data_IF_061947458261
#
_entry.id   IF_061947458261
#
_cell.length_a   1.000
_cell.length_b   1.000
_cell.length_c   1.000
_cell.angle_alpha   90.00
_cell.angle_beta   90.00
_cell.angle_gamma   90.00
#
_symmetry.space_group_name_H-M   'P 1'
#
loop_
_entity.id
_entity.type
_entity.pdbx_description
1 polymer ?
#
# COMPACT_ATOMS: atom_id res chain seq x y z
N UNK A 1 14.46 -48.98 5.25
CA UNK A 1 14.63 -50.39 5.91
C UNK A 1 13.28 -51.09 5.99
N UNK A 2 12.18 -50.27 6.22
CA UNK A 2 10.63 -50.98 6.58
C UNK A 2 10.12 -50.95 5.23
N UNK A 3 10.39 -50.04 4.74
CA UNK A 3 9.44 -49.25 2.63
C UNK A 3 9.96 -50.73 2.06
N UNK A 4 11.42 -50.87 2.25
CA UNK A 4 11.68 -51.90 1.29
C UNK A 4 11.54 -53.41 1.82
N UNK A 5 11.31 -53.77 3.31
CA UNK A 5 10.95 -54.95 3.56
C UNK A 5 9.36 -55.39 3.26
N UNK A 6 8.62 -53.64 3.27
CA UNK A 6 7.22 -53.88 3.01
C UNK A 6 7.03 -54.47 1.56
N UNK A 7 8.25 -54.35 0.34
CA UNK A 7 7.92 -54.74 -0.79
C UNK A 7 8.41 -56.31 -0.66
N UNK A 8 8.67 -56.86 0.11
CA UNK A 8 9.14 -58.12 0.27
C UNK A 8 7.77 -58.57 1.03
N UNK A 9 7.15 -58.77 1.51
CA UNK A 9 6.01 -58.89 2.08
C UNK A 9 4.98 -58.53 1.70
N UNK A 10 4.32 -58.70 0.97
CA UNK A 10 3.42 -57.60 0.28
C UNK A 10 1.72 -57.50 0.78
N UNK A 11 1.81 -58.78 1.30
CA UNK A 11 0.39 -59.17 2.30
C UNK A 11 0.28 -58.61 4.12
N UNK A 12 1.07 -58.18 4.51
CA UNK A 12 1.57 -57.78 5.60
C UNK A 12 1.99 -56.36 6.17
N UNK A 13 1.57 -55.40 7.30
CA UNK A 13 2.06 -54.09 7.21
C UNK A 13 3.07 -54.10 8.12
N UNK A 14 4.16 -53.42 7.54
CA UNK A 14 5.50 -53.32 8.49
C UNK A 14 5.17 -51.95 8.93
N UNK A 15 5.42 -51.92 10.41
CA UNK A 15 5.50 -50.90 11.23
C UNK A 15 6.74 -50.31 11.27
N UNK A 16 7.02 -49.06 11.50
CA UNK A 16 8.02 -48.42 11.51
C UNK A 16 7.82 -47.14 12.93
N UNK A 17 8.54 -47.62 14.17
CA UNK A 17 8.04 -46.89 15.05
C UNK A 17 8.98 -45.50 15.17
N UNK A 18 8.84 -44.19 15.35
CA UNK A 18 9.64 -42.93 15.65
C UNK A 18 9.48 -42.34 16.98
N UNK A 19 10.08 -41.86 17.31
CA UNK A 19 10.13 -41.13 18.76
C UNK A 19 9.45 -39.76 18.66
N UNK A 20 8.46 -39.40 19.56
CA UNK A 20 7.97 -38.40 19.50
C UNK A 20 6.72 -37.86 18.12
N UNK A 21 6.56 -38.68 17.38
CA UNK A 21 6.15 -38.49 15.67
C UNK A 21 5.23 -39.89 15.83
N UNK A 22 3.87 -39.65 15.00
CA UNK A 22 3.11 -40.99 14.23
C UNK A 22 4.16 -41.96 13.51
N UNK A 23 4.02 -42.84 14.02
CA UNK A 23 4.30 -43.90 13.55
C UNK A 23 4.26 -44.01 11.79
N UNK A 24 4.97 -44.71 10.93
CA UNK A 24 4.68 -45.00 9.62
C UNK A 24 4.40 -46.91 9.71
N UNK A 25 3.14 -47.05 8.91
CA UNK A 25 2.93 -47.98 8.72
C UNK A 25 3.16 -48.42 6.74
N UNK A 26 3.56 -49.72 6.36
CA UNK A 26 3.69 -49.87 4.99
C UNK A 26 3.02 -51.19 4.73
N UNK A 27 2.30 -51.50 3.33
CA UNK A 27 1.63 -52.05 2.62
C UNK A 27 1.73 -52.67 1.32
N UNK A 28 2.62 -53.87 1.09
CA UNK A 28 3.13 -53.65 -0.23
C UNK A 28 3.69 -52.49 -1.04
N UNK A 29 5.01 -51.78 -0.04
CA UNK A 29 5.64 -50.68 -0.72
C UNK A 29 5.31 -49.65 -0.46
N UNK A 30 4.33 -49.10 -0.50
CA UNK A 30 2.95 -48.07 -0.24
C UNK A 30 3.36 -47.62 1.52
N UNK A 31 3.32 -46.79 1.35
CA UNK A 31 2.92 -45.82 2.74
C UNK A 31 1.42 -45.97 3.23
N UNK A 32 1.10 -46.12 3.87
CA UNK A 32 -0.48 -45.90 4.46
C UNK A 32 -0.88 -44.77 5.42
N UNK A 33 -1.52 -44.07 5.25
CA UNK A 33 -1.73 -42.40 5.97
C UNK A 33 -3.63 -42.98 6.46
N UNK A 34 -3.72 -42.88 8.05
CA UNK A 34 -4.74 -42.56 8.53
C UNK A 34 -5.59 -41.68 8.30
N UNK A 35 -6.96 -42.09 8.19
CA UNK A 35 -7.89 -41.04 7.86
C UNK A 35 -8.39 -39.93 9.00
N UNK A 36 -8.02 -40.54 10.19
CA UNK A 36 -8.08 -39.99 11.56
C UNK A 36 -6.80 -38.99 11.64
N UNK A 37 -5.75 -38.92 11.04
CA UNK A 37 -4.49 -38.09 11.26
C UNK A 37 -4.76 -36.86 10.48
N UNK A 38 -6.06 -36.51 9.03
CA UNK A 38 -7.02 -35.81 8.97
C UNK A 38 -7.90 -35.77 9.27
N UNK A 39 -8.16 -35.55 10.18
CA UNK A 39 -9.12 -34.95 10.63
C UNK A 39 -8.83 -34.43 12.32
N UNK A 40 -9.70 -32.99 12.66
CA UNK A 40 -9.60 -32.13 13.63
C UNK A 40 -10.94 -31.79 14.06
N UNK A 41 -10.91 -31.53 15.37
CA UNK A 41 -12.02 -30.90 16.02
C UNK A 41 -12.35 -29.39 15.94
N UNK A 42 -12.43 -28.92 15.25
CA UNK A 42 -13.01 -27.63 15.55
C UNK A 42 -13.92 -27.08 16.07
N UNK A 43 -14.51 -26.18 16.95
CA UNK A 43 -15.69 -26.20 17.57
C UNK A 43 -16.71 -26.90 18.27
N UNK A 44 -15.77 -27.79 18.47
CA UNK A 44 -16.85 -29.14 18.78
C UNK A 44 -16.99 -30.04 17.75
N UNK A 45 -16.62 -30.37 16.50
CA UNK A 45 -17.14 -30.80 15.22
C UNK A 45 -15.63 -31.31 15.05
N UNK A 46 -16.11 -32.50 14.53
CA UNK A 46 -14.50 -33.70 13.89
C UNK A 46 -14.66 -33.26 12.15
N UNK A 47 -13.68 -32.41 12.04
CA UNK A 47 -13.89 -31.93 10.50
C UNK A 47 -12.72 -32.38 10.02
N UNK A 48 -12.63 -32.49 8.67
CA UNK A 48 -11.17 -33.04 7.61
C UNK A 48 -10.38 -31.55 7.85
N UNK A 49 -9.13 -31.26 7.97
CA UNK A 49 -7.88 -30.52 7.77
C UNK A 49 -7.19 -30.87 7.21
N UNK A 50 -6.34 -30.44 5.81
CA UNK A 50 -5.73 -30.04 5.37
C UNK A 50 -3.95 -29.40 6.52
N UNK A 51 -3.28 -30.09 6.52
CA UNK A 51 -2.17 -29.51 6.97
C UNK A 51 -2.10 -27.72 6.05
N UNK A 52 -1.43 -27.34 7.13
CA UNK A 52 -0.70 -25.86 6.24
C UNK A 52 0.53 -26.41 5.21
N UNK A 53 0.52 -25.88 4.21
CA UNK A 53 1.48 -25.59 3.54
C UNK A 53 2.20 -25.06 2.75
N UNK A 54 3.58 -24.67 2.52
CA UNK A 54 3.74 -23.51 1.56
C UNK A 54 3.57 -23.90 -0.09
N UNK A 55 2.79 -24.77 -0.50
CA UNK A 55 2.69 -25.11 -1.67
C UNK A 55 1.05 -25.22 -2.02
N UNK A 56 0.94 -24.36 -2.93
CA UNK A 56 -0.39 -24.43 -3.04
C UNK A 56 -0.85 -24.80 -4.21
N UNK A 57 -1.66 -25.56 -5.13
CA UNK A 57 -1.77 -26.42 -6.18
C UNK A 57 -2.97 -26.39 -7.07
N UNK A 58 -3.95 -25.69 -6.01
CA UNK A 58 -5.41 -25.87 -5.85
C UNK A 58 -5.68 -24.54 -6.22
N UNK A 59 -4.92 -23.10 -6.42
CA UNK A 59 -5.15 -22.12 -7.02
C UNK A 59 -4.92 -21.91 -7.91
N UNK A 60 -5.52 -21.44 -8.99
CA UNK A 60 -6.14 -21.78 -10.46
C UNK A 60 -5.11 -20.60 -10.78
N UNK A 61 -4.41 -19.82 -11.72
CA UNK A 61 -4.27 -18.81 -12.26
C UNK A 61 -4.83 -18.51 -13.70
N UNK A 62 -5.80 -19.25 -14.07
CA UNK A 62 -6.31 -19.39 -15.40
C UNK A 62 -7.60 -18.34 -15.43
N UNK A 63 -7.93 -17.63 -16.31
CA UNK A 63 -9.02 -16.08 -16.82
C UNK A 63 -8.55 -15.19 -15.84
N UNK A 64 -7.65 -14.99 -15.61
CA UNK A 64 -7.09 -14.23 -14.66
C UNK A 64 -7.55 -12.58 -15.32
N UNK A 65 -7.68 -12.30 -16.86
CA UNK A 65 -8.28 -10.97 -17.37
C UNK A 65 -9.29 -10.73 -17.23
N UNK A 66 -10.38 -12.27 -16.46
CA UNK A 66 -11.46 -11.34 -16.24
C UNK A 66 -11.77 -11.06 -14.87
N UNK A 67 -11.25 -11.12 -14.08
CA UNK A 67 -10.92 -10.52 -12.43
C UNK A 67 -10.94 -8.87 -12.65
N UNK A 68 -11.90 -8.30 -12.01
CA UNK A 68 -11.76 -6.60 -11.88
C UNK A 68 -11.56 -5.79 -13.77
N UNK A 69 -12.10 -6.33 -14.66
CA UNK A 69 -12.24 -5.70 -15.82
C UNK A 69 -10.55 -4.88 -16.06
N UNK A 70 -9.48 -5.02 -15.55
CA UNK A 70 -8.38 -4.68 -16.04
C UNK A 70 -7.49 -5.09 -16.88
N UNK A 71 -7.16 -4.75 -17.80
CA UNK A 71 -6.39 -5.10 -19.19
C UNK A 71 -5.32 -4.88 -18.53
N UNK A 72 -4.26 -6.17 -18.01
CA UNK A 72 -2.77 -6.32 -17.60
C UNK A 72 -2.36 -7.61 -18.38
N UNK A 73 -1.66 -7.46 -18.53
CA UNK A 73 -1.21 -8.68 -19.35
C UNK A 73 -0.16 -9.61 -19.01
N UNK A 74 0.48 -9.41 -17.77
CA UNK A 74 1.16 -10.35 -17.53
C UNK A 74 1.11 -9.70 -15.98
N UNK A 75 1.28 -11.01 -15.02
CA UNK A 75 1.57 -10.89 -13.54
C UNK A 75 0.90 -10.38 -12.67
N UNK A 76 -0.72 -9.96 -12.67
CA UNK A 76 -1.15 -10.38 -12.38
C UNK A 76 -1.72 -11.00 -11.51
N UNK A 77 -2.26 -11.26 -10.21
CA UNK A 77 -2.43 -12.05 -8.78
C UNK A 77 -3.71 -12.44 -8.96
N UNK A 78 -4.47 -13.54 -8.92
CA UNK A 78 -5.33 -14.04 -8.25
C UNK A 78 -6.07 -13.53 -7.33
N UNK A 79 -7.10 -13.06 -7.09
CA UNK A 79 -8.02 -12.53 -5.87
C UNK A 79 -7.86 -13.85 -4.94
N UNK A 80 -8.16 -15.10 -5.22
CA UNK A 80 -8.05 -16.45 -4.73
C UNK A 80 -6.77 -16.76 -3.41
N UNK A 81 -6.07 -16.26 -4.58
CA UNK A 81 -4.48 -16.05 -3.50
C UNK A 81 -4.32 -15.09 -2.65
N UNK A 82 -4.72 -13.53 -2.90
CA UNK A 82 -4.68 -12.91 -2.03
C UNK A 82 -5.57 -12.94 -0.51
N UNK A 83 -7.10 -13.79 -0.89
CA UNK A 83 -7.89 -13.96 0.07
C UNK A 83 -7.42 -14.81 0.55
N UNK A 84 -6.68 -16.00 0.45
CA UNK A 84 -6.24 -17.25 1.47
C UNK A 84 -4.93 -15.99 2.46
N UNK A 85 -4.09 -15.53 1.85
CA UNK A 85 -3.05 -14.95 2.61
C UNK A 85 -3.68 -14.10 3.54
N UNK A 86 -4.35 -13.49 3.40
CA UNK A 86 -5.25 -12.21 4.18
C UNK A 86 -6.23 -12.87 4.97
N UNK A 87 -6.40 -14.08 4.76
CA UNK A 87 -7.33 -15.22 5.93
C UNK A 87 -6.15 -15.75 6.95
N UNK A 88 -5.34 -15.81 6.74
CA UNK A 88 -3.83 -16.22 7.55
C UNK A 88 -3.55 -15.17 8.25
N UNK A 89 -3.19 -14.12 7.70
CA UNK A 89 -2.22 -13.07 8.20
C UNK A 89 -3.13 -11.29 8.71
N UNK A 90 -4.30 -11.30 8.89
CA UNK A 90 -5.20 -10.43 8.86
C UNK A 90 -6.18 -11.26 9.48
N UNK A 91 -7.01 -10.11 10.42
CA UNK A 91 -8.29 -9.46 10.65
C UNK A 91 -8.98 -9.12 10.29
N UNK A 92 -10.66 -8.43 9.93
CA UNK A 92 -11.37 -7.98 10.00
C UNK A 92 -10.97 -6.55 10.16
N UNK A 93 -10.76 -5.30 9.67
CA UNK A 93 -10.66 -3.95 10.19
C UNK A 93 -9.20 -3.74 10.25
N UNK A 94 -8.31 -4.82 10.10
CA UNK A 94 -6.86 -4.68 10.17
C UNK A 94 -6.66 -3.70 8.84
N UNK A 95 -5.09 -3.27 8.57
CA UNK A 95 -4.31 -2.43 7.67
C UNK A 95 -3.85 -3.36 6.60
N UNK A 96 -3.40 -3.58 5.17
CA UNK A 96 -2.79 -3.94 4.27
C UNK A 96 -2.39 -3.10 3.68
N UNK A 97 -0.82 -3.32 3.94
CA UNK A 97 -0.12 -2.27 2.62
C UNK A 97 0.31 -3.25 1.31
N UNK A 98 -0.06 -2.43 0.38
CA UNK A 98 0.64 -3.46 -0.82
C UNK A 98 0.98 -1.68 -1.68
N UNK A 99 3.02 -2.13 -1.64
CA UNK A 99 3.92 -0.83 -1.98
C UNK A 99 4.19 -1.31 -3.48
N UNK A 100 3.55 -2.25 -4.28
CA UNK A 100 3.74 -2.31 -5.46
C UNK A 100 1.91 -3.11 -6.16
N UNK A 101 1.04 -1.91 -6.13
CA UNK A 101 -0.67 -2.16 -6.38
C UNK A 101 -0.70 -2.97 -7.79
N UNK A 102 -0.29 -2.51 -8.72
CA UNK A 102 -0.20 -3.03 -10.27
C UNK A 102 -1.43 -2.98 -10.46
N UNK A 103 -2.33 -4.02 -10.73
CA UNK A 103 -3.83 -4.12 -11.10
C UNK A 103 -4.50 -4.05 -9.95
N UNK A 104 -4.36 -3.82 -8.67
CA UNK A 104 -5.21 -3.03 -7.91
C UNK A 104 -5.80 -4.71 -6.94
N UNK A 105 -5.18 -5.75 -7.00
CA UNK A 105 -5.97 -6.78 -6.54
C UNK A 105 -6.22 -6.90 -5.13
N UNK A 106 -5.08 -6.55 -4.19
CA UNK A 106 -4.44 -6.79 -2.65
C UNK A 106 -5.50 -5.75 -2.34
N UNK A 107 -5.62 -4.30 -2.56
CA UNK A 107 -6.68 -3.73 -2.38
C UNK A 107 -8.20 -3.96 -2.58
N UNK A 108 -8.55 -4.47 -3.36
CA UNK A 108 -9.74 -5.09 -4.13
C UNK A 108 -10.02 -6.22 -3.11
N UNK A 109 -9.32 -7.03 -2.74
CA UNK A 109 -9.63 -8.78 -2.14
C UNK A 109 -9.86 -7.54 -0.49
N UNK A 110 -8.71 -7.31 0.24
CA UNK A 110 -8.48 -6.29 1.38
C UNK A 110 -10.14 -5.69 1.55
N UNK A 111 -10.43 -4.75 0.93
CA UNK A 111 -12.06 -4.14 0.21
C UNK A 111 -12.71 -4.59 0.97
N UNK A 112 -12.74 -5.79 -0.39
CA UNK A 112 -14.28 -6.90 -0.27
C UNK A 112 -14.38 -7.49 1.08
N UNK A 113 -13.17 -8.06 1.90
CA UNK A 113 -12.89 -8.65 3.27
C UNK A 113 -13.46 -7.86 4.53
N UNK A 114 -13.78 -6.42 4.24
CA UNK A 114 -13.49 -5.36 5.29
C UNK A 114 -12.03 -5.17 6.16
N UNK A 115 -11.27 -4.98 5.30
CA UNK A 115 -9.93 -4.86 6.11
C UNK A 115 -9.59 -2.85 5.32
N UNK A 116 -8.86 -2.22 6.07
CA UNK A 116 -8.29 -0.77 5.59
C UNK A 116 -6.91 -1.61 4.52
N UNK A 117 -6.99 -0.81 3.83
CA UNK A 117 -5.43 -0.92 2.68
C UNK A 117 -4.81 0.74 2.30
N UNK A 118 -3.40 0.18 2.33
CA UNK A 118 -3.09 1.45 1.49
C UNK A 118 -2.05 1.00 0.13
N UNK A 119 -2.34 1.54 -0.51
CA UNK A 119 -2.11 1.52 -1.70
C UNK A 119 -0.69 1.77 -2.51
N UNK A 120 0.25 1.09 -3.24
CA UNK A 120 1.25 2.10 -3.73
C UNK A 120 1.62 1.74 -5.18
N UNK A 121 1.58 3.08 -6.00
CA UNK A 121 1.73 2.58 -7.10
C UNK A 121 2.47 3.38 -8.35
N UNK A 122 3.30 3.14 -9.13
CA UNK A 122 4.39 4.06 -9.74
C UNK A 122 3.65 4.43 -11.29
N UNK A 123 3.45 5.57 -11.59
CA UNK A 123 3.71 6.23 -12.72
C UNK A 123 2.10 5.77 -13.18
N UNK A 124 1.83 6.35 -14.63
CA UNK A 124 0.02 6.08 -14.65
C UNK A 124 -0.73 4.83 -14.51
N UNK A 125 -0.25 3.54 -14.19
CA UNK A 125 -0.66 2.27 -13.65
C UNK A 125 -1.88 2.85 -12.58
N UNK A 126 -1.50 3.34 -11.98
CA UNK A 126 -2.50 3.84 -10.15
C UNK A 126 -3.79 4.54 -11.29
N UNK A 127 -3.89 5.60 -11.86
CA UNK A 127 -4.91 6.12 -12.80
C UNK A 127 -5.52 5.25 -13.70
N UNK A 128 -4.68 4.42 -14.50
CA UNK A 128 -5.00 3.94 -15.39
C UNK A 128 -5.95 2.00 -15.55
N UNK A 129 -5.46 1.93 -13.61
CA UNK A 129 -5.70 0.75 -14.05
C UNK A 129 -6.21 0.22 -12.31
N UNK A 130 -5.53 0.78 -11.39
CA UNK A 130 -6.10 0.70 -10.20
C UNK A 130 -7.40 1.04 -9.77
N UNK A 131 -7.37 2.77 -9.98
CA UNK A 131 -8.68 3.49 -9.69
C UNK A 131 -9.78 3.37 -10.56
N UNK A 132 -10.04 3.03 -11.59
CA UNK A 132 -11.15 2.22 -12.22
C UNK A 132 -11.69 1.46 -11.88
N UNK A 133 -10.61 0.19 -11.00
CA UNK A 133 -10.97 -0.88 -10.88
C UNK A 133 -11.54 -0.68 -9.05
N UNK A 134 -11.11 0.14 -8.75
CA UNK A 134 -11.07 0.46 -7.17
C UNK A 134 -12.50 1.18 -7.35
N UNK A 135 -13.25 1.94 -8.42
CA UNK A 135 -14.08 2.91 -8.15
C UNK A 135 -15.54 1.95 -8.55
N UNK A 136 -15.60 0.37 -9.15
CA UNK A 136 -16.04 -0.26 -9.44
C UNK A 136 -15.86 -1.09 -7.57
N UNK A 137 -14.94 -1.59 -7.26
CA UNK A 137 -15.74 -2.33 -6.42
C UNK A 137 -16.45 -1.51 -5.41
N UNK A 138 -16.18 -0.33 -5.07
CA UNK A 138 -17.16 0.74 -4.02
C UNK A 138 -18.44 0.91 -4.55
N UNK A 139 -18.77 0.96 -6.18
CA UNK A 139 -19.71 0.64 -6.42
C UNK A 139 -20.80 -0.43 -6.78
N UNK A 140 -20.20 -1.72 -6.05
CA UNK A 140 -20.50 -2.88 -6.16
C UNK A 140 -20.61 -3.51 -7.43
N UNK A 141 -19.58 -2.74 -8.76
CA UNK A 141 -20.10 -3.68 -9.86
C UNK A 141 -18.66 -4.61 -10.27
N UNK A 142 -17.96 -4.54 -9.04
CA UNK A 142 -16.86 -5.60 -9.73
C UNK A 142 -16.99 -7.33 -8.42
N UNK A 143 -18.01 -7.63 -9.38
CA UNK A 143 -18.38 -8.96 -9.07
C UNK A 143 -17.61 -9.90 -9.40
N UNK A 144 -16.37 -10.07 -9.49
CA UNK A 144 -15.47 -10.73 -10.51
C UNK A 144 -14.60 -11.60 -9.12
N UNK A 145 -14.03 -12.50 -8.97
CA UNK A 145 -12.87 -13.11 -8.34
C UNK A 145 -13.56 -13.50 -6.59
N UNK A 146 -13.83 -12.90 -5.86
CA UNK A 146 -14.01 -13.72 -4.56
C UNK A 146 -15.23 -12.87 -4.05
N UNK A 147 -15.42 -12.10 -4.87
CA UNK A 147 -17.20 -11.61 -4.47
C UNK A 147 -18.15 -12.17 -3.94
N UNK A 148 -18.56 -12.87 -4.59
CA UNK A 148 -19.56 -14.23 -3.99
C UNK A 148 -19.21 -14.82 -3.05
N UNK A 149 -17.78 -15.07 -2.57
CA UNK A 149 -17.63 -16.26 -1.29
C UNK A 149 -17.67 -15.31 -0.43
N UNK A 150 -17.06 -13.99 -0.57
CA UNK A 150 -17.52 -12.82 0.56
C UNK A 150 -19.22 -11.94 0.71
N UNK A 151 -19.65 -12.39 -0.49
CA UNK A 151 -21.16 -11.80 -0.50
C UNK A 151 -20.76 -10.29 0.04
N UNK A 152 -20.02 -10.13 -1.20
CA UNK A 152 -19.49 -8.84 -1.33
C UNK A 152 -20.97 -7.80 -2.12
N UNK A 153 -21.31 -6.81 -1.33
CA UNK A 153 -22.62 -5.80 -2.17
C UNK A 153 -21.92 -4.47 -2.83
N UNK A 154 -20.76 -4.04 -2.63
CA UNK A 154 -20.58 -2.56 -2.54
C UNK A 154 -20.06 -1.86 -1.23
N UNK A 155 -19.48 -0.68 -1.43
CA UNK A 155 -19.61 0.32 -0.11
C UNK A 155 -18.44 0.68 -0.11
N UNK A 156 -18.47 1.56 0.30
CA UNK A 156 -16.78 2.17 1.18
C UNK A 156 -16.22 3.27 0.65
N UNK A 157 -15.11 3.76 0.66
CA UNK A 157 -14.18 5.02 0.37
C UNK A 157 -12.55 4.63 0.10
N UNK A 158 -12.42 5.20 -0.40
CA UNK A 158 -10.94 5.70 -0.76
C UNK A 158 -10.64 7.25 -0.73
N UNK A 159 -9.14 7.25 -0.26
CA UNK A 159 -8.84 8.61 -0.29
C UNK A 159 -7.62 8.52 -1.57
N UNK A 160 -7.56 9.26 -3.01
CA UNK A 160 -6.58 9.61 -3.85
C UNK A 160 -5.34 10.62 -3.02
N UNK A 161 -3.86 9.72 -3.31
CA UNK A 161 -2.94 10.84 -3.27
C UNK A 161 -2.05 10.68 -4.57
N UNK A 162 -1.68 11.85 -4.71
CA UNK A 162 -0.32 11.89 -6.24
C UNK A 162 0.70 12.57 -4.89
N UNK A 163 2.14 12.08 -5.28
CA UNK A 163 3.22 12.11 -4.64
C UNK A 163 3.31 13.39 -5.42
N UNK A 164 3.87 14.94 -4.50
CA UNK A 164 3.99 16.04 -5.26
C UNK A 164 5.29 15.38 -5.56
N UNK A 165 6.42 17.05 -6.08
CA UNK A 165 7.94 17.58 -5.93
C UNK A 165 7.69 17.91 -4.41
N UNK A 166 9.45 18.01 -4.08
CA UNK A 166 9.91 18.51 -3.08
C UNK A 166 9.56 19.85 -2.93
N UNK A 167 8.70 20.16 -1.95
CA UNK A 167 8.14 21.39 -1.38
C UNK A 167 9.23 22.45 -1.25
N UNK A 168 10.24 22.49 -1.20
CA UNK A 168 11.90 22.70 -0.83
C UNK A 168 12.84 22.35 -1.78
N UNK A 169 13.19 23.22 -2.49
CA UNK A 169 14.42 22.79 -3.28
C UNK A 169 15.55 23.56 -2.80
N UNK A 170 16.98 23.24 -3.09
CA UNK A 170 18.26 24.16 -3.07
C UNK A 170 18.30 25.27 -4.20
N UNK A 171 18.69 26.55 -3.93
CA UNK A 171 18.80 27.81 -5.36
C UNK A 171 20.45 27.03 -5.67
N UNK A 172 20.75 28.17 -6.01
CA UNK A 172 21.67 28.02 -7.29
C UNK A 172 23.25 28.36 -6.18
N UNK A 173 23.03 28.58 -4.47
CA UNK A 173 23.97 28.88 -3.49
C UNK A 173 23.92 28.42 -2.50
N UNK A 174 23.05 26.66 -2.78
CA UNK A 174 22.75 25.69 -1.73
C UNK A 174 21.91 26.16 -0.71
N UNK A 175 20.61 27.29 -0.55
CA UNK A 175 20.31 27.77 0.24
C UNK A 175 18.70 27.15 -0.12
N UNK A 176 17.92 26.28 1.36
CA UNK A 176 16.90 25.73 1.23
C UNK A 176 15.74 27.13 0.48
N UNK A 177 14.80 27.09 -0.26
CA UNK A 177 13.58 27.98 -1.02
C UNK A 177 12.67 27.05 -1.41
N UNK A 178 11.41 27.42 -1.42
CA UNK A 178 10.25 26.94 -1.35
C UNK A 178 10.17 26.57 -2.96
N UNK A 179 9.60 25.81 -3.36
CA UNK A 179 9.87 24.74 -4.85
C UNK A 179 8.80 26.58 -5.85
N UNK A 180 8.94 26.62 -6.46
CA UNK A 180 7.61 27.72 -7.49
C UNK A 180 6.74 26.89 -7.93
N UNK A 181 7.06 26.07 -8.40
CA UNK A 181 5.72 24.95 -8.39
C UNK A 181 4.89 24.92 -7.34
N UNK A 182 5.10 24.99 -6.07
CA UNK A 182 3.79 25.23 -5.50
C UNK A 182 3.45 26.85 -5.33
N UNK A 183 2.24 26.78 -6.07
CA UNK A 183 1.16 28.11 -5.58
C UNK A 183 1.05 28.09 -4.23
N UNK A 184 -0.43 29.79 -3.80
CA UNK A 184 -1.00 29.77 -2.54
C UNK A 184 -0.90 28.75 -1.82
N UNK A 185 -2.34 27.88 -2.67
CA UNK A 185 -3.27 26.60 -2.14
C UNK A 185 -2.25 25.70 -1.88
N UNK A 186 -1.34 25.31 -2.74
CA UNK A 186 -0.89 23.87 -2.65
C UNK A 186 0.53 24.00 -1.26
N UNK A 187 0.81 25.48 -1.29
CA UNK A 187 1.61 25.43 -0.09
C UNK A 187 0.90 25.56 0.97
N UNK A 188 -0.30 26.83 0.67
CA UNK A 188 -0.74 26.12 2.45
C UNK A 188 -1.50 24.89 2.62
N UNK A 189 -1.77 23.68 1.81
CA UNK A 189 -2.02 22.66 2.24
C UNK A 189 -1.09 22.00 2.20
N UNK A 190 0.33 21.92 1.96
CA UNK A 190 1.40 20.86 2.10
C UNK A 190 1.88 21.28 3.42
N UNK A 191 2.30 22.64 3.68
CA UNK A 191 2.02 23.42 5.36
C UNK A 191 1.08 22.62 6.03
N UNK A 192 -0.25 22.41 6.09
CA UNK A 192 -1.29 22.44 7.04
C UNK A 192 -0.68 20.82 7.08
N UNK A 193 -0.47 20.03 6.49
CA UNK A 193 -0.45 18.61 6.29
C UNK A 193 1.48 18.58 7.69
N UNK A 194 2.02 19.26 7.02
CA UNK A 194 2.86 18.94 8.11
C UNK A 194 3.28 19.51 9.26
N UNK A 195 2.19 20.09 9.23
CA UNK A 195 2.06 21.07 10.75
C UNK A 195 0.97 20.18 11.89
N UNK A 196 0.44 19.44 11.29
CA UNK A 196 -0.66 18.76 11.71
C UNK A 196 -2.01 19.51 11.60
N UNK A 197 -2.45 20.26 10.56
CA UNK A 197 -3.44 20.92 10.17
C UNK A 197 -4.55 20.32 9.28
N UNK A 198 -5.80 19.84 9.39
CA UNK A 198 -6.42 19.27 8.35
C UNK A 198 -6.52 20.66 6.95
N UNK A 199 -6.21 20.82 6.01
CA UNK A 199 -6.20 21.63 4.99
C UNK A 199 -7.70 22.27 4.36
N UNK A 200 -8.33 22.98 4.85
CA UNK A 200 -10.01 23.66 4.90
C UNK A 200 -10.14 24.85 4.64
N UNK A 201 -9.59 25.40 3.65
CA UNK A 201 -10.09 26.57 3.63
C UNK A 201 -11.26 27.66 3.75
N UNK A 202 -11.57 28.73 4.52
CA UNK A 202 -12.46 29.57 4.84
C UNK A 202 -12.68 30.26 3.26
N UNK A 203 -14.12 30.42 2.84
CA UNK A 203 -14.74 31.71 2.32
C UNK A 203 -14.83 33.08 2.74
N UNK A 204 -14.42 33.16 3.80
CA UNK A 204 -15.09 34.22 4.28
C UNK A 204 -13.89 34.55 5.29
N UNK A 205 -12.70 33.91 5.99
CA UNK A 205 -11.35 33.85 6.37
C UNK A 205 -10.51 33.83 6.02
N UNK A 206 -9.92 34.77 4.99
CA UNK A 206 -8.75 34.41 4.49
C UNK A 206 -7.34 34.04 4.71
N UNK A 207 -7.23 33.91 6.47
CA UNK A 207 -6.43 33.55 7.16
C UNK A 207 -6.75 32.33 7.63
N UNK A 208 -7.78 31.75 7.54
CA UNK A 208 -8.14 30.13 8.08
C UNK A 208 -7.80 29.56 7.13
N UNK A 209 -6.96 28.89 6.38
CA UNK A 209 -6.67 28.38 5.59
C UNK A 209 -6.58 26.49 6.05
N UNK A 210 -6.61 26.21 7.35
CA UNK A 210 -6.75 24.78 7.85
C UNK A 210 -6.79 24.93 8.91
N UNK A 211 -7.33 23.82 9.79
CA UNK A 211 -7.80 23.53 11.16
C UNK A 211 -7.51 21.92 11.83
N UNK A 212 -6.73 22.64 13.27
CA UNK A 212 -6.46 21.34 13.67
C UNK A 212 -7.47 21.16 15.08
N UNK A 213 -8.28 21.80 15.33
CA UNK A 213 -9.30 21.61 16.38
C UNK A 213 -10.45 22.52 16.26
N UNK A 214 -12.07 22.96 17.27
CA UNK A 214 -12.52 23.99 16.75
C UNK A 214 -12.14 25.02 16.39
N UNK A 215 -10.54 25.75 17.56
CA UNK A 215 -10.59 26.76 17.58
C UNK A 215 -9.39 27.26 17.30
N UNK A 216 -8.39 25.95 16.56
CA UNK A 216 -7.09 26.48 16.41
C UNK A 216 -7.17 26.40 14.80
N UNK A 217 -6.07 27.54 14.30
CA UNK A 217 -6.07 27.03 12.79
C UNK A 217 -5.21 28.04 12.56
N UNK A 218 -4.82 28.01 11.06
CA UNK A 218 -3.32 28.02 10.66
C UNK A 218 -3.07 29.05 9.18
N UNK A 219 -2.50 29.98 9.16
CA UNK A 219 -2.32 30.73 8.09
C UNK A 219 -0.78 30.45 7.28
N UNK A 220 -0.73 30.70 6.24
CA UNK A 220 0.46 30.64 5.59
C UNK A 220 0.60 31.43 4.24
N UNK A 221 1.95 32.01 4.33
CA UNK A 221 2.12 32.83 3.33
C UNK A 221 3.63 33.19 3.09
N UNK A 222 4.08 33.26 1.67
CA UNK A 222 5.48 33.55 1.58
C UNK A 222 5.62 35.28 1.57
N UNK A 223 5.07 35.68 2.32
CA UNK A 223 5.32 37.31 2.74
C UNK A 223 5.37 37.48 3.89
N UNK A 224 5.92 39.18 3.97
CA UNK A 224 6.77 39.40 5.46
C UNK A 224 5.96 40.16 5.82
N UNK A 225 5.18 39.75 7.12
CA UNK A 225 4.37 40.27 8.25
C UNK A 225 4.97 41.40 9.10
N UNK A 226 4.67 42.72 8.88
CA UNK A 226 4.59 43.62 9.75
C UNK A 226 4.28 43.40 10.98
N UNK A 227 4.24 43.95 12.29
CA UNK A 227 3.54 44.35 13.69
C UNK A 227 2.02 44.95 13.37
N UNK A 228 1.74 45.63 12.68
CA UNK A 228 0.63 46.63 12.25
C UNK A 228 -0.20 45.40 11.64
N UNK A 229 -0.10 44.74 10.80
CA UNK A 229 -0.62 43.31 9.56
C UNK A 229 -1.40 42.28 10.70
N UNK A 230 0.01 41.77 11.75
CA UNK A 230 -0.40 41.51 12.91
C UNK A 230 -1.45 41.44 13.66
N UNK A 231 -1.10 42.88 14.18
CA UNK A 231 -2.02 43.65 15.22
C UNK A 231 -3.64 42.96 14.30
N UNK A 232 -4.06 43.79 13.30
CA UNK A 232 -5.28 43.30 12.83
C UNK A 232 -5.64 42.00 12.57
N UNK A 233 -4.62 41.09 11.95
CA UNK A 233 -5.17 39.21 12.27
C UNK A 233 -5.42 39.02 13.62
N UNK A 234 -4.22 39.01 14.74
CA UNK A 234 -5.15 39.28 16.05
C UNK A 234 -6.06 39.54 16.33
N UNK A 235 -6.99 41.08 16.08
CA UNK A 235 -8.01 41.32 16.92
C UNK A 235 -8.56 40.56 15.82
N UNK A 236 -8.92 40.23 14.52
CA UNK A 236 -9.50 39.59 13.89
C UNK A 236 -9.71 38.40 14.35
N UNK A 237 -8.79 37.17 14.76
CA UNK A 237 -8.95 35.90 15.36
C UNK A 237 -9.66 35.84 16.19
N UNK A 238 -9.23 36.72 17.54
CA UNK A 238 -10.29 37.29 18.51
C UNK A 238 -9.46 36.64 19.81
N UNK A 239 -9.80 36.37 21.26
CA UNK A 239 -9.50 35.87 22.40
C UNK A 239 -9.38 34.51 22.38
N UNK A 240 -10.67 33.77 21.96
CA UNK A 240 -10.91 32.43 21.72
C UNK A 240 -10.88 31.44 20.96
N UNK A 241 -9.98 32.19 19.77
CA UNK A 241 -9.14 31.33 19.05
C UNK A 241 -7.54 31.42 18.97
N UNK A 242 -7.03 30.18 18.50
CA UNK A 242 -5.53 30.06 18.12
C UNK A 242 -5.70 30.19 16.66
N UNK A 243 -4.05 31.25 16.43
CA UNK A 243 -4.02 30.74 14.87
C UNK A 243 -2.42 30.58 14.61
N UNK A 244 -1.86 29.74 14.40
CA UNK A 244 -0.66 29.53 14.17
C UNK A 244 -0.30 30.42 12.46
N UNK A 245 0.99 31.66 12.25
CA UNK A 245 1.38 31.56 11.06
C UNK A 245 2.54 31.41 10.71
N UNK A 246 2.26 30.52 9.55
CA UNK A 246 3.87 30.02 8.88
C UNK A 246 3.73 31.24 7.79
N UNK A 247 5.11 32.12 7.67
CA UNK A 247 5.62 32.71 6.92
C UNK A 247 6.95 33.24 6.72
N UNK A 248 7.07 33.98 5.65
CA UNK A 248 8.43 34.28 4.84
C UNK A 248 9.38 34.75 6.11
N UNK A 249 8.92 35.54 6.46
CA UNK A 249 9.95 36.51 7.81
C UNK A 249 8.58 37.57 8.63
N UNK A 250 9.02 37.39 10.05
CA UNK A 250 8.19 38.74 10.92
C UNK A 250 9.29 39.50 11.73
N UNK A 251 8.86 40.57 11.47
CA UNK A 251 9.80 41.93 12.63
C UNK A 251 9.30 41.59 13.94
N UNK A 252 9.13 41.13 14.97
CA UNK A 252 8.30 41.03 15.98
C UNK A 252 8.83 39.79 16.89
N UNK A 253 8.77 40.32 18.46
CA UNK A 253 9.17 38.74 18.86
C UNK A 253 7.91 37.79 19.27
N UNK A 254 8.80 36.69 19.04
CA UNK A 254 7.75 35.09 19.07
C UNK A 254 6.01 35.42 19.96
N UNK A 255 6.40 36.09 21.07
CA UNK A 255 5.29 35.67 22.27
C UNK A 255 4.46 37.39 22.47
N UNK A 256 5.10 38.25 21.10
CA UNK A 256 4.35 39.53 21.27
C UNK A 256 2.65 39.45 21.19
N UNK A 257 1.84 38.49 20.73
CA UNK A 257 0.66 38.16 20.56
C UNK A 257 -0.08 36.87 21.35
N UNK A 258 -1.47 36.82 22.73
CA UNK A 258 -1.42 35.61 23.27
C UNK A 258 -2.08 34.46 22.22
N UNK A 259 -2.98 35.10 21.11
CA UNK A 259 -3.57 34.14 19.91
C UNK A 259 -3.12 33.83 18.65
N UNK A 260 -1.73 34.58 18.63
CA UNK A 260 -0.68 33.80 17.45
C UNK A 260 0.39 33.04 17.89
N UNK A 261 0.86 32.36 16.84
CA UNK A 261 2.02 31.36 17.23
C UNK A 261 2.44 31.77 15.71
N UNK A 262 3.58 32.37 15.60
CA UNK A 262 4.93 33.08 14.30
C UNK A 262 5.81 31.83 14.08
N UNK A 263 6.21 31.32 12.93
CA UNK A 263 7.02 30.57 12.50
C UNK A 263 7.21 30.83 10.73
N UNK A 264 8.55 30.43 11.08
CA UNK A 264 9.65 31.11 9.70
C UNK A 264 9.65 29.83 8.72
N UNK A 265 8.96 29.75 7.74
CA UNK A 265 9.46 28.60 6.84
C UNK A 265 10.79 29.61 5.48
N UNK A 266 11.38 28.65 5.26
CA UNK A 266 11.72 27.10 5.29
C UNK A 266 12.23 26.32 6.59
N UNK A 267 12.74 27.37 7.52
CA UNK A 267 13.33 26.76 8.36
C UNK A 267 12.66 25.47 9.54
N UNK A 268 11.48 25.87 9.75
CA UNK A 268 10.70 24.96 10.79
C UNK A 268 10.20 23.94 9.82
N UNK A 269 9.87 24.06 8.77
CA UNK A 269 9.95 22.74 7.77
C UNK A 269 10.47 22.32 7.52
N UNK A 270 12.39 22.23 7.60
CA UNK A 270 13.17 21.62 7.40
C UNK A 270 13.26 20.84 7.88
N UNK A 271 13.13 20.64 9.26
CA UNK A 271 13.07 20.12 10.65
C UNK A 271 12.12 18.95 10.79
N UNK A 272 11.45 19.25 9.78
CA UNK A 272 10.07 17.68 9.99
C UNK A 272 10.28 16.61 9.02
N UNK A 273 11.00 16.89 8.01
CA UNK A 273 11.30 15.98 6.57
C UNK A 273 12.54 16.10 6.16
N UNK A 274 12.80 15.43 4.96
CA UNK A 274 14.12 15.44 4.55
C UNK A 274 13.26 15.62 3.13
N UNK A 275 14.03 16.77 2.76
CA UNK A 275 14.01 17.32 1.41
C UNK A 275 14.66 17.16 0.21
N UNK A 276 13.91 17.41 -0.99
CA UNK A 276 14.83 17.55 -2.58
C UNK A 276 15.66 16.28 -2.47
N UNK A 277 15.17 15.25 -2.46
CA UNK A 277 15.74 13.43 -2.43
C UNK A 277 15.26 12.74 -3.21
N UNK A 278 15.58 12.86 -4.58
CA UNK A 278 14.99 12.20 -5.70
C UNK A 278 15.22 10.78 -6.06
N UNK A 279 16.61 10.26 -5.18
CA UNK A 279 17.50 9.29 -5.73
C UNK A 279 17.06 8.45 -4.57
N UNK A 280 16.27 7.30 -4.51
CA UNK A 280 16.00 6.33 -4.14
C UNK A 280 16.20 4.96 -4.50
N UNK A 281 17.43 5.28 -5.20
CA UNK A 281 18.51 4.45 -5.52
C UNK A 281 18.82 3.20 -4.17
N UNK A 282 17.98 2.27 -4.11
CA UNK A 282 18.23 1.31 -3.02
C UNK A 282 19.61 0.71 -3.86
N UNK A 283 20.93 0.86 -3.15
CA UNK A 283 22.10 0.28 -3.69
C UNK A 283 21.87 -0.87 -3.90
N UNK A 284 21.47 -1.47 -4.17
CA UNK A 284 21.05 -3.03 -4.90
C UNK A 284 22.47 -3.42 -5.33
N UNK A 285 23.58 -3.52 -4.43
CA UNK A 285 24.90 -4.01 -5.15
C UNK A 285 25.19 -4.87 -5.80
N UNK A 286 23.94 -6.25 -6.01
CA UNK A 286 24.13 -7.24 -6.44
C UNK A 286 22.64 -8.39 -7.12
N UNK A 287 22.24 -7.04 -8.08
CA UNK A 287 21.19 -7.54 -9.39
C UNK A 287 21.72 -8.72 -9.80
N UNK A 288 21.67 -10.18 -9.54
CA UNK A 288 22.20 -11.19 -10.33
C UNK A 288 21.84 -10.86 -12.15
N UNK A 289 22.73 -11.04 -12.57
CA UNK A 289 23.28 -10.76 -14.17
C UNK A 289 21.67 -11.30 -14.83
N UNK A 290 20.98 -10.08 -15.71
CA UNK A 290 19.88 -11.18 -16.45
C UNK A 290 20.32 -12.04 -17.16
N UNK A 291 19.66 -13.09 -17.01
CA UNK A 291 19.67 -14.65 -17.73
C UNK A 291 19.61 -14.11 -19.40
N UNK A 292 20.64 -14.81 -19.97
CA UNK A 292 20.88 -14.81 -21.37
C UNK A 292 19.39 -15.18 -21.74
N UNK A 293 18.38 -14.50 -22.83
CA UNK A 293 17.48 -14.77 -23.30
C UNK A 293 17.85 -16.09 -24.41
N UNK A 294 16.89 -17.14 -23.87
CA UNK A 294 16.93 -18.39 -24.24
C UNK A 294 16.43 -18.54 -25.79
N UNK A 295 17.57 -18.68 -26.63
CA UNK A 295 17.34 -18.60 -28.00
C UNK A 295 15.91 -18.68 -28.75
N UNK A 296 15.68 -17.92 -29.29
CA UNK A 296 15.13 -17.87 -30.71
C UNK A 296 15.33 -17.97 -31.34
N UNK A 297 15.28 -19.54 -31.87
CA UNK A 297 15.81 -20.40 -33.28
C UNK A 297 16.14 -19.48 -34.43
N UNK A 298 16.73 -18.85 -34.69
CA UNK A 298 16.85 -18.41 -35.74
C UNK A 298 16.72 -19.70 -37.42
N UNK A 299 15.46 -19.09 -37.92
CA UNK A 299 14.76 -19.87 -39.39
C UNK A 299 15.68 -19.79 -39.63
N UNK A 300 17.23 -20.59 -40.29
CA UNK A 300 17.59 -20.44 -41.37
C UNK A 300 17.29 -20.76 -42.71
N UNK A 301 16.64 -19.86 -43.36
CA UNK A 301 16.00 -20.17 -44.80
C UNK A 301 17.45 -20.04 -45.39
N UNK A 302 17.22 -21.83 -45.92
CA UNK A 302 18.49 -21.90 -46.86
C UNK A 302 18.07 -21.77 -48.20
N UNK A 303 18.34 -20.17 -48.90
CA UNK A 303 18.39 -20.48 -50.16
C UNK A 303 19.61 -20.89 -50.71
N UNK A 304 18.98 -21.87 -51.70
CA UNK A 304 19.93 -22.69 -52.64
C UNK A 304 20.21 -21.73 -54.16
N UNK A 305 21.23 -21.61 -54.45
CA UNK A 305 21.67 -21.67 -55.73
C UNK A 305 23.20 -22.31 -55.89
N UNK A 306 23.07 -23.45 -56.61
CA UNK A 306 24.19 -24.09 -57.39
C UNK A 306 23.94 -25.21 -58.45
N UNK A 307 22.89 -24.89 -59.59
CA UNK A 307 22.57 -25.68 -60.71
C UNK A 307 22.01 -25.51 -61.68
#
# INVERSE_FOLDING_TARGET
MALSESRNTPSSVTHSPRNDKSDYYFLNGEQLIFYSSKTRVIDGEQITALPATNIWDDLLSNNLHKEGAVSFKNGKKPEALLKRILEYATDVGDVVLDSFLGSGTTAAVAHKMGRKWIGVELGDHCKTHCLPRLKRIINGKDLDGISKAVNWQGGGGFRYFKLAESLIKEDSWGNAVINPKFDAELLAEAVCKVEGFRYAPSDVHFWMQGQATETDYIYVTTQSLSRAQLEVISQEVGPERSLQICCGAFRVQKDAFENLTLKKIPQEVLDRCEWNHDDYSLEVENLPAKPKPKGQQELVLEGGEDA
#
